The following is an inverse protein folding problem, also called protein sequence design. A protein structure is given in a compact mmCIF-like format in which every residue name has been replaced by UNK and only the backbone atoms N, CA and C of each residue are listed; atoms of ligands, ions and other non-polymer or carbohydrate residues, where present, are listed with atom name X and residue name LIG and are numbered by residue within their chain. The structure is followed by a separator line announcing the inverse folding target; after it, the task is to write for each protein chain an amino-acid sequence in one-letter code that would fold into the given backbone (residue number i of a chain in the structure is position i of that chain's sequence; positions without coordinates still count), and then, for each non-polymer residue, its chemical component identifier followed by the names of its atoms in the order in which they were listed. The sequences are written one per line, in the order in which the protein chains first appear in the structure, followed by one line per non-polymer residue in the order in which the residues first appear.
data_IF_898830599134
#
_entry.id   IF_898830599134
#
_cell.length_a   1.000
_cell.length_b   1.000
_cell.length_c   1.000
_cell.angle_alpha   90.00
_cell.angle_beta   90.00
_cell.angle_gamma   90.00
#
_symmetry.space_group_name_H-M   'P 1'
#
loop_
_entity.id
_entity.type
_entity.pdbx_description
1 polymer ?
#
# COMPACT_ATOMS: atom_id res chain seq x y z
N UNK A 1 44.42 67.61 -44.64
CA UNK A 1 43.53 66.59 -45.42
C UNK A 1 43.91 65.30 -44.24
N UNK A 2 43.51 65.02 -43.13
CA UNK A 2 43.53 63.89 -42.58
C UNK A 2 42.65 62.93 -42.75
N UNK A 3 43.16 61.94 -42.89
CA UNK A 3 42.58 60.69 -43.31
C UNK A 3 42.29 59.94 -41.83
N UNK A 4 40.67 59.66 -41.85
CA UNK A 4 40.27 59.07 -40.45
C UNK A 4 40.50 56.85 -40.82
N UNK A 5 41.18 56.83 -40.59
CA UNK A 5 40.97 54.90 -40.25
C UNK A 5 39.72 54.33 -39.67
N UNK A 6 38.93 53.68 -39.99
CA UNK A 6 37.76 53.06 -39.40
C UNK A 6 38.40 51.63 -39.19
N UNK A 7 38.86 51.25 -37.48
CA UNK A 7 38.75 49.61 -37.25
C UNK A 7 37.58 49.38 -37.39
N UNK A 8 37.74 48.22 -37.77
CA UNK A 8 36.59 47.16 -37.60
C UNK A 8 36.86 46.65 -36.58
N UNK A 9 36.00 46.63 -35.69
CA UNK A 9 35.74 45.67 -34.40
C UNK A 9 35.04 43.89 -34.82
N UNK A 10 35.37 43.03 -34.81
CA UNK A 10 34.95 41.60 -35.44
C UNK A 10 34.53 40.97 -33.61
N UNK A 11 33.17 40.91 -33.51
CA UNK A 11 32.55 40.50 -32.72
C UNK A 11 32.47 39.00 -32.83
N UNK A 12 33.49 37.97 -32.34
CA UNK A 12 33.44 36.91 -32.54
C UNK A 12 32.00 36.11 -31.23
N UNK A 13 30.76 35.94 -31.75
CA UNK A 13 29.87 35.28 -30.96
C UNK A 13 30.37 34.16 -31.05
N UNK A 14 30.57 33.66 -28.90
CA UNK A 14 30.69 32.07 -28.63
C UNK A 14 29.59 31.53 -28.63
N UNK A 15 28.70 31.19 -29.80
CA UNK A 15 27.83 30.02 -29.81
C UNK A 15 28.20 29.00 -28.33
N UNK A 16 28.06 28.88 -27.29
CA UNK A 16 27.81 28.11 -25.80
C UNK A 16 26.37 26.69 -26.09
N UNK A 17 26.68 25.91 -26.86
CA UNK A 17 25.84 24.67 -27.09
C UNK A 17 25.68 24.02 -25.60
N UNK A 18 24.47 24.68 -24.53
CA UNK A 18 24.29 23.98 -23.87
C UNK A 18 23.59 22.71 -24.31
N UNK A 19 24.14 21.51 -24.21
CA UNK A 19 23.90 19.84 -23.90
C UNK A 19 22.97 19.69 -22.66
N UNK A 20 21.75 19.99 -22.91
CA UNK A 20 20.95 19.47 -22.36
C UNK A 20 20.89 18.29 -21.63
N UNK A 21 21.78 17.60 -20.95
CA UNK A 21 21.76 16.58 -19.83
C UNK A 21 20.27 15.75 -20.09
N UNK A 22 19.61 15.06 -20.45
CA UNK A 22 18.30 14.49 -20.43
C UNK A 22 18.89 13.83 -19.35
N UNK A 23 18.35 14.01 -18.39
CA UNK A 23 18.21 12.80 -16.98
C UNK A 23 17.42 12.18 -17.20
N UNK A 24 17.70 10.91 -17.43
CA UNK A 24 16.90 9.83 -17.99
C UNK A 24 16.44 9.30 -16.87
N UNK A 25 14.64 9.03 -16.84
CA UNK A 25 14.61 8.66 -15.37
C UNK A 25 15.41 7.24 -14.86
N UNK A 26 15.73 7.12 -13.56
CA UNK A 26 16.85 5.64 -13.16
C UNK A 26 15.59 4.56 -13.69
N UNK A 27 16.18 3.93 -14.71
CA UNK A 27 15.41 2.79 -15.02
C UNK A 27 15.22 2.21 -14.09
N UNK A 28 13.90 2.10 -13.46
CA UNK A 28 13.86 0.50 -12.67
C UNK A 28 13.94 -0.48 -12.83
N UNK A 29 15.24 -1.45 -12.49
CA UNK A 29 15.69 -2.79 -12.51
C UNK A 29 15.03 -3.23 -11.73
N UNK A 30 13.82 -3.78 -12.28
CA UNK A 30 12.85 -4.92 -11.95
C UNK A 30 13.56 -6.52 -12.31
N UNK A 31 14.10 -6.83 -10.89
CA UNK A 31 14.32 -8.56 -10.99
C UNK A 31 13.06 -9.54 -11.29
N UNK A 32 12.85 -10.81 -12.44
CA UNK A 32 11.97 -11.24 -12.92
C UNK A 32 12.11 -12.95 -12.75
N UNK A 33 11.57 -13.76 -12.37
CA UNK A 33 11.62 -15.01 -12.97
C UNK A 33 10.49 -15.79 -12.82
N UNK A 34 10.46 -16.87 -13.42
CA UNK A 34 8.78 -17.95 -13.94
C UNK A 34 8.86 -18.24 -12.60
N UNK A 35 7.86 -18.44 -12.12
CA UNK A 35 7.05 -19.58 -11.19
C UNK A 35 5.74 -20.33 -11.95
N UNK A 36 6.04 -21.27 -11.11
CA UNK A 36 4.52 -22.10 -11.27
C UNK A 36 3.67 -21.58 -9.54
N UNK A 37 2.41 -21.07 -9.93
CA UNK A 37 1.70 -20.36 -9.09
C UNK A 37 0.30 -21.47 -9.74
N UNK A 38 -0.40 -21.57 -8.60
CA UNK A 38 -0.94 -22.63 -8.81
C UNK A 38 -1.62 -23.12 -10.37
N UNK A 39 -2.41 -23.17 -11.25
CA UNK A 39 -2.65 -24.15 -12.73
C UNK A 39 -1.93 -23.12 -13.66
N UNK A 40 -0.99 -21.78 -13.18
CA UNK A 40 -0.21 -21.40 -14.17
C UNK A 40 0.97 -20.98 -14.00
N UNK A 41 2.27 -20.57 -14.97
CA UNK A 41 3.49 -20.13 -14.94
C UNK A 41 3.24 -18.39 -15.16
N UNK A 42 3.62 -18.38 -14.03
CA UNK A 42 3.37 -16.51 -13.98
C UNK A 42 4.89 -16.26 -13.91
N UNK A 43 5.54 -15.06 -14.82
CA UNK A 43 6.65 -14.04 -14.68
C UNK A 43 6.34 -13.10 -13.35
N UNK A 44 7.18 -13.81 -12.45
CA UNK A 44 7.30 -12.77 -10.98
C UNK A 44 8.20 -11.43 -10.77
N UNK A 45 8.14 -10.31 -10.98
CA UNK A 45 8.94 -9.59 -10.65
C UNK A 45 9.06 -8.25 -9.92
N UNK A 46 10.04 -8.02 -9.34
CA UNK A 46 10.37 -7.47 -7.90
C UNK A 46 10.91 -6.24 -8.27
N UNK A 47 10.91 -4.92 -7.27
CA UNK A 47 12.03 -4.32 -7.78
C UNK A 47 11.76 -3.03 -6.28
N UNK A 48 11.91 -1.53 -6.51
CA UNK A 48 12.08 -0.88 -5.39
C UNK A 48 11.25 0.65 -6.53
N UNK A 49 10.87 1.15 -5.71
CA UNK A 49 10.35 2.54 -6.12
C UNK A 49 10.86 3.54 -6.02
N UNK A 50 11.17 4.52 -6.18
CA UNK A 50 12.15 6.08 -5.72
C UNK A 50 12.09 6.36 -4.53
N UNK A 51 11.17 5.81 -3.94
CA UNK A 51 10.96 6.04 -2.48
C UNK A 51 11.29 4.88 -1.72
N UNK A 52 11.84 3.72 -2.04
CA UNK A 52 12.40 2.76 -2.13
C UNK A 52 11.52 1.60 -1.06
N UNK A 53 10.19 1.91 -1.58
CA UNK A 53 9.35 0.71 -1.27
C UNK A 53 9.28 0.07 -2.04
N UNK A 54 9.26 -1.51 -1.50
CA UNK A 54 9.26 -3.09 -2.28
C UNK A 54 7.83 -3.20 -3.14
N UNK A 55 8.01 -3.52 -4.34
CA UNK A 55 7.04 -3.75 -5.41
C UNK A 55 7.69 -5.52 -5.85
N UNK A 56 6.60 -5.73 -6.37
CA UNK A 56 6.02 -7.09 -6.78
C UNK A 56 5.10 -6.47 -7.63
N UNK A 57 4.90 -7.48 -9.22
CA UNK A 57 3.85 -7.51 -9.51
C UNK A 57 3.95 -9.38 -10.62
N UNK A 58 3.16 -9.59 -10.90
CA UNK A 58 2.97 -11.43 -11.49
C UNK A 58 1.83 -11.08 -12.77
N UNK A 59 2.36 -11.72 -13.50
CA UNK A 59 1.18 -11.66 -14.89
C UNK A 59 1.58 -12.92 -15.54
N UNK A 60 0.72 -13.70 -15.99
CA UNK A 60 1.23 -14.48 -17.18
C UNK A 60 1.06 -14.08 -18.08
N UNK A 61 2.37 -14.60 -19.07
CA UNK A 61 2.50 -13.47 -20.50
C UNK A 61 2.19 -14.40 -21.86
N UNK A 62 1.97 -15.61 -21.44
CA UNK A 62 1.00 -16.10 -22.46
C UNK A 62 -0.57 -15.52 -22.67
N UNK A 63 -1.01 -15.32 -21.54
CA UNK A 63 -2.13 -14.83 -21.39
C UNK A 63 -3.03 -13.58 -21.16
N UNK A 64 -2.11 -12.51 -20.82
CA UNK A 64 -2.41 -11.31 -20.14
C UNK A 64 -3.43 -10.54 -21.22
N UNK A 65 -4.37 -10.26 -20.49
CA UNK A 65 -5.98 -9.52 -20.88
C UNK A 65 -5.38 -7.93 -21.03
N UNK A 66 -4.70 -7.48 -20.43
CA UNK A 66 -4.03 -6.11 -20.81
C UNK A 66 -4.47 -5.22 -19.44
N UNK A 67 -5.15 -6.21 -18.67
CA UNK A 67 -5.81 -5.85 -17.11
C UNK A 67 -4.73 -5.95 -15.68
N UNK A 68 -4.31 -4.95 -14.92
CA UNK A 68 -3.67 -5.03 -14.17
C UNK A 68 -4.82 -4.80 -12.82
N UNK A 69 -4.55 -6.06 -11.48
CA UNK A 69 -5.10 -5.70 -10.75
C UNK A 69 -4.31 -5.31 -9.46
N UNK A 70 -4.30 -3.62 -8.99
CA UNK A 70 -2.96 -2.93 -7.80
C UNK A 70 -3.75 -3.02 -6.87
N UNK A 71 -3.08 -4.16 -5.62
CA UNK A 71 -3.52 -4.23 -4.60
C UNK A 71 -3.03 -2.78 -3.40
N UNK A 72 -3.17 -2.53 -2.34
CA UNK A 72 -3.11 -1.56 -1.51
C UNK A 72 -3.14 -2.65 -0.17
N UNK A 73 -2.21 -2.88 0.45
CA UNK A 73 -2.70 -4.02 2.04
C UNK A 73 -3.32 -2.97 3.02
N UNK A 74 -3.71 -3.56 4.16
CA UNK A 74 -4.30 -2.41 5.41
C UNK A 74 -3.30 -2.43 6.18
N UNK A 75 -3.28 -2.03 7.32
CA UNK A 75 -2.65 -1.37 8.10
C UNK A 75 -1.18 -2.39 8.86
N UNK A 76 -0.01 -1.59 9.03
CA UNK A 76 0.65 -2.66 9.48
C UNK A 76 1.77 -2.03 10.39
N UNK A 77 2.12 -2.82 11.59
CA UNK A 77 2.78 -1.78 12.81
C UNK A 77 3.73 -1.32 12.22
N UNK A 78 4.17 0.04 12.55
CA UNK A 78 5.42 1.22 12.64
C UNK A 78 6.59 0.59 12.84
N UNK A 79 6.35 -0.55 13.80
CA UNK A 79 7.80 -0.79 14.98
C UNK A 79 7.72 -1.96 15.45
N UNK A 80 8.93 -2.83 15.85
CA UNK A 80 9.14 -3.91 16.20
C UNK A 80 7.87 -4.23 17.04
N UNK A 81 7.39 -5.03 17.56
CA UNK A 81 6.90 -5.92 18.81
C UNK A 81 8.09 -6.77 19.90
N UNK A 82 7.71 -6.22 21.10
CA UNK A 82 8.69 -7.11 21.64
C UNK A 82 8.16 -8.54 21.64
N UNK A 83 9.40 -9.51 22.23
CA UNK A 83 8.44 -10.95 22.20
C UNK A 83 7.43 -11.29 23.43
N UNK A 84 6.53 -12.14 22.84
CA UNK A 84 5.15 -12.49 23.75
C UNK A 84 4.22 -11.48 23.21
N UNK A 85 4.19 -10.51 22.75
CA UNK A 85 3.65 -9.54 21.64
C UNK A 85 3.11 -10.27 19.91
N UNK A 86 2.09 -10.75 20.01
CA UNK A 86 1.37 -10.78 18.61
C UNK A 86 0.22 -9.79 18.50
N UNK A 87 0.40 -9.11 17.35
CA UNK A 87 -0.84 -8.41 16.69
C UNK A 87 -1.68 -9.83 15.78
N UNK A 88 -2.85 -9.36 16.23
CA UNK A 88 -3.83 -10.39 15.56
C UNK A 88 -3.34 -11.05 14.21
N UNK A 89 -3.40 -12.07 13.97
CA UNK A 89 -2.88 -12.82 12.37
C UNK A 89 -1.37 -12.89 12.32
N UNK A 90 -0.23 -11.91 12.97
CA UNK A 90 1.06 -11.97 12.98
C UNK A 90 1.58 -12.98 13.63
N UNK A 91 3.18 -12.89 13.40
CA UNK A 91 4.05 -13.97 14.16
C UNK A 91 4.80 -13.47 14.93
N UNK A 92 5.12 -14.33 15.81
CA UNK A 92 6.06 -13.43 17.29
C UNK A 92 7.72 -13.95 17.12
N UNK A 93 8.57 -13.16 17.32
CA UNK A 93 8.50 -11.82 17.27
C UNK A 93 7.80 -11.10 15.81
N UNK A 94 7.28 -9.80 16.25
CA UNK A 94 6.71 -8.97 14.92
C UNK A 94 8.21 -8.28 14.50
N UNK A 95 8.50 -8.55 13.26
CA UNK A 95 9.39 -7.55 12.83
C UNK A 95 8.45 -6.74 11.68
N UNK A 96 9.15 -5.01 11.67
CA UNK A 96 8.43 -4.57 10.72
C UNK A 96 8.43 -5.25 9.46
N UNK A 97 7.56 -5.01 8.85
CA UNK A 97 7.02 -6.16 7.20
C UNK A 97 6.88 -5.03 6.04
N UNK A 98 7.77 -4.74 5.71
CA UNK A 98 8.07 -3.84 4.33
C UNK A 98 7.93 -4.90 2.81
N UNK A 99 7.60 -6.10 3.05
CA UNK A 99 7.28 -6.96 1.53
C UNK A 99 6.06 -6.20 0.97
N UNK A 100 6.11 -6.65 -0.32
CA UNK A 100 5.27 -6.32 -1.28
C UNK A 100 4.19 -7.31 -1.07
N UNK A 101 2.55 -6.68 -1.25
CA UNK A 101 1.80 -7.57 -1.09
C UNK A 101 0.85 -7.57 -2.59
N UNK A 102 0.72 -8.46 -3.47
CA UNK A 102 0.33 -8.36 -4.61
C UNK A 102 -1.65 -8.59 -4.48
N UNK A 103 -1.92 -9.09 -3.49
CA UNK A 103 -3.48 -9.64 -3.41
C UNK A 103 -3.55 -10.10 -1.70
N UNK A 104 -4.86 -9.77 -1.55
CA UNK A 104 -5.13 -10.18 0.15
C UNK A 104 -4.93 -12.13 0.20
N UNK A 105 -4.50 -12.98 -0.57
CA UNK A 105 -4.29 -14.39 -0.32
C UNK A 105 -3.97 -14.74 -1.50
N UNK A 106 -2.87 -16.07 -1.44
CA UNK A 106 -2.12 -16.59 -2.72
C UNK A 106 -3.42 -17.17 -3.53
N UNK A 107 -4.95 -18.03 -3.16
CA UNK A 107 -5.68 -18.14 -3.58
C UNK A 107 -6.41 -17.29 -4.52
N UNK A 108 -6.74 -16.10 -3.98
CA UNK A 108 -7.42 -14.94 -5.00
C UNK A 108 -6.35 -14.57 -6.22
N UNK A 109 -4.85 -14.66 -5.88
CA UNK A 109 -3.85 -13.95 -6.81
C UNK A 109 -3.76 -15.51 -8.15
N UNK A 110 -4.10 -16.45 -7.43
CA UNK A 110 -3.72 -17.41 -8.22
C UNK A 110 -5.03 -17.76 -9.67
N UNK A 111 -6.21 -17.16 -9.21
CA UNK A 111 -7.90 -17.22 -9.45
C UNK A 111 -7.11 -15.54 -11.17
N UNK A 112 -7.02 -14.82 -10.50
CA UNK A 112 -6.76 -13.75 -11.12
C UNK A 112 -6.03 -13.99 -12.42
N UNK A 113 -4.44 -14.28 -11.86
CA UNK A 113 -3.41 -15.17 -13.14
C UNK A 113 -4.08 -15.99 -13.94
N UNK A 114 -4.95 -16.81 -13.36
CA UNK A 114 -5.46 -18.04 -14.14
C UNK A 114 -6.34 -17.06 -15.21
N UNK A 115 -7.22 -15.94 -14.87
CA UNK A 115 -7.91 -15.57 -15.91
C UNK A 115 -7.44 -14.69 -16.83
N UNK A 116 -6.04 -14.21 -16.50
CA UNK A 116 -5.15 -13.74 -17.87
C UNK A 116 -5.49 -12.40 -16.94
N UNK A 117 -5.38 -11.98 -15.85
CA UNK A 117 -5.38 -10.59 -15.33
C UNK A 117 -3.79 -10.75 -14.50
N UNK A 118 -3.09 -9.56 -15.08
CA UNK A 118 -1.45 -9.62 -13.93
C UNK A 118 -2.20 -8.77 -12.41
N UNK A 119 -1.28 -8.89 -11.66
CA UNK A 119 -1.44 -8.67 -10.23
C UNK A 119 -0.32 -8.05 -9.87
N UNK A 120 -0.40 -6.60 -9.17
CA UNK A 120 0.87 -6.14 -8.58
C UNK A 120 0.56 -5.68 -7.13
N UNK A 121 1.47 -4.87 -6.13
CA UNK A 121 1.11 -4.04 -5.12
C UNK A 121 2.88 -3.92 -4.46
N UNK A 122 2.65 -3.35 -3.25
CA UNK A 122 3.93 -2.63 -3.20
C UNK A 122 3.82 -2.92 -1.45
N UNK A 123 4.82 -2.45 -0.88
CA UNK A 123 5.18 -3.13 0.95
C UNK A 123 5.04 -1.22 1.25
N UNK A 124 4.59 -0.28 -0.01
CA UNK A 124 4.94 1.15 0.64
C UNK A 124 6.03 1.51 1.18
N UNK A 125 6.38 2.88 1.41
CA UNK A 125 8.01 2.94 1.76
C UNK A 125 7.53 3.18 2.98
N UNK A 126 7.24 3.37 4.46
CA UNK A 126 6.63 2.96 5.73
C UNK A 126 5.94 2.70 6.05
N UNK A 127 5.79 2.16 7.07
CA UNK A 127 4.82 1.29 8.31
C UNK A 127 3.65 2.26 8.82
N UNK A 128 2.66 2.08 9.64
CA UNK A 128 1.76 2.52 10.62
C UNK A 128 0.74 3.12 9.17
N UNK A 129 -0.15 4.21 9.61
CA UNK A 129 -0.93 4.85 8.90
C UNK A 129 -0.28 6.06 7.98
N UNK A 130 0.18 5.27 6.88
CA UNK A 130 0.90 5.53 5.70
C UNK A 130 -0.33 6.63 4.01
N UNK A 131 -1.34 5.96 4.13
CA UNK A 131 -2.40 6.75 3.31
C UNK A 131 -1.58 7.55 2.34
N UNK A 132 -0.60 8.95 2.86
CA UNK A 132 -0.72 9.84 1.52
C UNK A 132 0.79 9.88 1.04
N UNK A 133 2.02 8.67 1.49
CA UNK A 133 2.94 8.07 0.85
C UNK A 133 2.51 7.29 -0.11
N UNK A 134 1.72 6.66 0.50
CA UNK A 134 1.39 4.71 -0.41
C UNK A 134 0.88 5.59 -1.74
N UNK A 135 0.09 6.19 -1.36
CA UNK A 135 -0.75 6.92 -2.84
C UNK A 135 0.15 7.10 -3.51
N UNK A 136 1.30 8.05 -3.37
CA UNK A 136 2.26 8.45 -4.34
C UNK A 136 3.38 7.00 -5.03
N UNK A 137 3.70 6.18 -4.08
CA UNK A 137 4.33 5.17 -4.05
C UNK A 137 3.38 3.87 -5.24
N UNK A 138 2.11 4.03 -4.76
CA UNK A 138 1.02 3.21 -6.18
C UNK A 138 1.06 4.14 -7.61
N UNK A 139 0.79 5.26 -7.13
CA UNK A 139 1.16 5.88 -8.57
C UNK A 139 2.33 5.68 -9.19
N UNK A 140 3.45 5.71 -8.77
CA UNK A 140 4.41 5.58 -9.59
C UNK A 140 4.82 4.18 -10.05
N UNK A 141 4.19 3.22 -9.27
CA UNK A 141 4.12 1.99 -9.66
C UNK A 141 3.26 1.77 -11.25
N UNK A 142 1.95 2.55 -10.56
CA UNK A 142 1.44 2.39 -11.90
C UNK A 142 2.35 2.65 -13.43
N UNK A 143 2.73 3.72 -13.31
CA UNK A 143 3.86 4.00 -13.99
C UNK A 143 5.09 2.89 -14.54
N UNK A 144 5.61 2.50 -13.75
CA UNK A 144 6.36 1.08 -13.86
C UNK A 144 5.73 -0.21 -14.43
N UNK A 145 4.35 -0.32 -14.07
CA UNK A 145 3.78 -1.24 -14.86
C UNK A 145 3.33 -0.89 -16.11
N UNK A 146 3.29 0.01 -16.61
CA UNK A 146 2.71 0.56 -17.91
C UNK A 146 4.38 0.64 -18.79
N UNK A 147 4.84 0.59 -18.28
CA UNK A 147 6.02 0.54 -18.52
C UNK A 147 6.84 -0.45 -18.82
N UNK A 148 6.84 -1.05 -18.09
CA UNK A 148 7.32 -3.20 -18.27
C UNK A 148 6.01 -3.79 -18.71
N UNK A 149 4.76 -3.64 -18.72
CA UNK A 149 3.74 -4.17 -19.56
C UNK A 149 3.41 -3.65 -20.20
N UNK A 150 3.56 -3.22 -21.60
CA UNK A 150 3.00 -2.41 -22.44
C UNK A 150 1.81 -2.51 -23.03
N UNK A 151 1.28 -3.83 -23.16
CA UNK A 151 0.27 -4.32 -22.95
C UNK A 151 -1.35 -3.96 -21.98
N UNK A 152 -0.61 -3.35 -20.80
CA UNK A 152 -1.81 -2.38 -20.22
C UNK A 152 -2.39 -1.74 -20.55
N UNK A 153 -3.75 -2.02 -20.50
CA UNK A 153 -5.12 -0.90 -20.83
C UNK A 153 -5.94 -0.62 -19.83
N UNK A 154 -5.26 -1.17 -18.47
CA UNK A 154 -6.21 -0.76 -17.21
C UNK A 154 -5.38 -0.98 -16.04
N UNK A 155 -5.68 -0.20 -14.88
CA UNK A 155 -5.51 -0.88 -13.57
C UNK A 155 -6.59 -0.66 -13.17
N UNK A 156 -7.18 -1.69 -12.28
CA UNK A 156 -8.17 -1.83 -11.18
C UNK A 156 -7.43 -1.62 -10.14
N UNK A 157 -7.67 -0.63 -9.22
CA UNK A 157 -7.15 -0.21 -7.89
C UNK A 157 -7.83 -1.40 -6.81
N UNK A 158 -7.34 -1.85 -5.77
CA UNK A 158 -8.46 -2.57 -4.85
C UNK A 158 -7.34 -2.55 -3.88
N UNK A 159 -8.32 -3.26 -2.58
CA UNK A 159 -8.00 -2.81 -1.20
C UNK A 159 -8.33 -2.95 0.06
N UNK A 160 -8.10 -3.17 1.39
CA UNK A 160 -8.82 -3.30 2.18
C UNK A 160 -8.13 -2.52 3.49
N UNK A 161 -9.09 -1.87 4.54
CA UNK A 161 -9.08 -1.15 5.35
C UNK A 161 -7.94 -0.09 5.26
N UNK A 162 -7.51 0.30 5.50
CA UNK A 162 -6.94 1.04 5.07
C UNK A 162 -6.00 1.48 3.58
N UNK A 163 -5.75 0.29 3.16
CA UNK A 163 -5.84 -0.26 1.91
C UNK A 163 -6.96 -0.26 1.01
N UNK A 164 -8.12 0.11 1.34
CA UNK A 164 -9.38 0.42 0.96
C UNK A 164 -9.93 1.73 0.99
N UNK A 165 -9.08 3.07 1.66
CA UNK A 165 -8.66 4.01 1.49
C UNK A 165 -8.26 4.43 0.68
N UNK A 166 -6.92 3.91 0.39
CA UNK A 166 -5.50 4.38 -0.85
C UNK A 166 -6.57 3.69 -1.71
N UNK A 167 -7.45 3.47 -2.08
CA UNK A 167 -7.62 2.87 -3.32
C UNK A 167 -8.86 3.39 -3.52
N UNK A 168 -9.43 4.33 -2.97
CA UNK A 168 -10.75 4.92 -2.92
C UNK A 168 -10.19 6.42 -3.25
N UNK A 169 -9.01 6.55 -2.72
CA UNK A 169 -8.05 7.90 -3.10
C UNK A 169 -7.54 8.02 -4.13
N UNK A 170 -7.18 7.02 -4.42
CA UNK A 170 -6.08 6.60 -6.33
C UNK A 170 -7.55 7.05 -7.47
N UNK A 171 -9.10 6.13 -6.90
CA UNK A 171 -9.58 6.60 -7.78
C UNK A 171 -10.49 7.98 -8.09
N UNK A 172 -10.40 8.50 -7.01
CA UNK A 172 -10.53 10.33 -6.70
C UNK A 172 -9.37 11.24 -7.48
N UNK A 173 -8.52 10.44 -6.90
CA UNK A 173 -7.07 11.89 -7.42
C UNK A 173 -6.47 11.57 -8.41
N UNK A 174 -6.85 10.12 -8.79
CA UNK A 174 -5.88 10.07 -10.22
C UNK A 174 -7.24 9.68 -11.17
N UNK A 175 -7.85 9.86 -11.51
CA UNK A 175 -9.41 8.94 -12.32
C UNK A 175 -9.04 8.39 -14.22
N UNK A 176 -7.71 9.47 -13.90
CA UNK A 176 -7.04 8.61 -15.40
C UNK A 176 -5.92 7.73 -15.64
N UNK A 177 -5.64 6.99 -14.32
CA UNK A 177 -4.45 6.27 -14.42
C UNK A 177 -5.63 5.02 -13.72
N UNK A 178 -6.63 5.30 -13.28
CA UNK A 178 -7.87 4.19 -12.31
C UNK A 178 -8.96 4.02 -13.43
N UNK A 179 -8.77 2.56 -13.89
CA UNK A 179 -10.13 2.08 -14.87
C UNK A 179 -11.58 1.86 -13.77
N UNK A 180 -11.10 1.42 -12.77
CA UNK A 180 -12.20 0.91 -11.89
C UNK A 180 -11.58 0.60 -10.37
N UNK A 181 -12.17 0.50 -9.42
CA UNK A 181 -11.88 0.49 -8.00
C UNK A 181 -12.95 -0.25 -7.06
N UNK A 182 -12.09 -0.76 -6.25
CA UNK A 182 -12.71 -1.85 -5.07
C UNK A 182 -12.23 -1.77 -4.34
N UNK A 183 -12.29 -0.72 -3.17
CA UNK A 183 -12.12 -0.59 -2.04
C UNK A 183 -13.35 -1.55 -0.91
N UNK A 184 -12.14 -2.17 -0.04
CA UNK A 184 -12.91 -3.08 0.84
C UNK A 184 -12.89 -2.70 2.30
N UNK A 185 -14.04 -2.57 3.01
CA UNK A 185 -14.59 -2.24 4.23
C UNK A 185 -13.48 -1.16 4.70
N UNK A 186 -13.04 -0.10 3.95
CA UNK A 186 -12.31 0.96 3.84
C UNK A 186 -12.58 1.99 4.84
N UNK A 187 -11.68 2.21 5.89
CA UNK A 187 -11.80 3.17 6.56
C UNK A 187 -11.63 4.90 6.18
N UNK A 188 -12.41 5.00 5.44
CA UNK A 188 -12.12 6.68 4.96
C UNK A 188 -13.72 7.10 5.28
N UNK A 189 -13.95 7.49 6.29
CA UNK A 189 -14.97 8.65 6.92
C UNK A 189 -14.29 9.51 7.45
N UNK A 190 -15.36 10.17 7.98
CA UNK A 190 -14.65 11.37 9.17
C UNK A 190 -13.69 10.89 9.98
N UNK A 191 -12.65 10.77 10.24
CA UNK A 191 -11.96 10.28 11.08
C UNK A 191 -12.03 10.79 12.90
N UNK A 192 -12.40 11.73 12.83
CA UNK A 192 -12.43 12.77 14.20
C UNK A 192 -13.66 11.41 14.71
N UNK A 193 -14.82 11.67 13.48
CA UNK A 193 -16.27 11.26 14.50
C UNK A 193 -16.15 9.38 14.89
N UNK A 194 -15.15 8.38 13.71
CA UNK A 194 -15.25 7.33 13.72
C UNK A 194 -13.67 7.29 15.28
N UNK A 195 -12.85 7.99 15.28
CA UNK A 195 -12.09 7.35 16.33
C UNK A 195 -13.00 7.94 18.08
N UNK A 196 -13.65 8.59 17.91
CA UNK A 196 -14.42 9.37 18.98
C UNK A 196 -15.64 7.84 19.00
N UNK A 197 -15.88 7.65 18.25
CA UNK A 197 -16.85 6.20 18.09
C UNK A 197 -16.45 5.11 18.65
N UNK A 198 -15.13 4.62 18.41
CA UNK A 198 -14.04 3.86 18.30
C UNK A 198 -13.84 3.49 19.86
N UNK A 199 -13.53 5.17 20.53
CA UNK A 199 -13.59 5.13 22.21
C UNK A 199 -14.67 5.23 22.58
N UNK A 200 -15.76 5.49 22.23
CA UNK A 200 -17.38 4.87 23.19
C UNK A 200 -17.11 3.67 23.76
N UNK A 201 -17.04 3.21 22.30
CA UNK A 201 -17.19 1.98 21.94
C UNK A 201 -16.27 0.90 22.70
N UNK A 202 -14.60 1.23 23.13
CA UNK A 202 -13.89 0.97 24.33
C UNK A 202 -13.99 1.50 25.78
N UNK A 203 -14.69 2.31 25.81
CA UNK A 203 -15.01 3.22 27.01
C UNK A 203 -16.23 1.89 27.38
N UNK A 204 -17.16 1.68 26.81
CA UNK A 204 -18.18 0.85 27.50
C UNK A 204 -17.74 -0.59 27.71
N UNK A 205 -17.09 -1.13 26.24
CA UNK A 205 -16.05 -2.23 26.50
C UNK A 205 -15.94 -2.29 27.94
N UNK A 206 -15.04 -1.41 28.29
CA UNK A 206 -13.89 -1.37 29.68
C UNK A 206 -15.08 -1.37 31.25
N UNK A 207 -16.15 -0.69 30.79
CA UNK A 207 -17.03 -0.49 32.00
C UNK A 207 -18.38 -1.73 31.91
N UNK A 208 -18.58 -2.22 30.89
CA UNK A 208 -19.44 -3.05 30.73
C UNK A 208 -19.02 -5.04 31.37
N UNK A 209 -17.75 -5.14 30.65
CA UNK A 209 -17.13 -6.44 30.37
C UNK A 209 -16.06 -6.60 30.84
N UNK A 210 -15.14 -5.49 30.49
CA UNK A 210 -13.39 -6.32 31.10
C UNK A 210 -12.79 -4.66 31.80
N UNK A 211 -12.97 -4.32 32.99
CA UNK A 211 -12.14 -2.78 33.62
C UNK A 211 -10.96 -3.34 33.13
N UNK A 212 -10.16 -4.04 32.77
CA UNK A 212 -8.97 -4.14 32.57
C UNK A 212 -8.30 -3.28 31.21
N UNK A 213 -9.41 -3.44 30.13
CA UNK A 213 -9.32 -2.61 28.74
C UNK A 213 -9.05 -1.32 29.21
N UNK A 214 -7.53 -1.00 28.36
CA UNK A 214 -6.94 0.41 28.67
C UNK A 214 -7.83 1.20 27.14
N UNK A 215 -8.48 2.38 27.68
CA UNK A 215 -8.92 3.82 26.92
C UNK A 215 -7.81 4.83 26.56
N UNK A 216 -6.84 5.03 27.37
CA UNK A 216 -6.29 5.97 26.93
C UNK A 216 -4.56 5.89 27.86
N UNK A 217 -3.46 6.99 28.17
CA UNK A 217 -2.41 6.94 28.41
C UNK A 217 -1.47 5.45 28.19
N UNK A 218 -1.20 5.35 26.89
CA UNK A 218 -0.39 4.39 26.25
C UNK A 218 0.97 5.20 26.44
N UNK A 219 2.16 4.59 26.45
CA UNK A 219 3.71 5.02 26.33
C UNK A 219 3.41 5.52 25.03
N UNK A 220 4.41 6.35 24.53
CA UNK A 220 5.08 6.44 23.31
C UNK A 220 6.31 5.41 22.26
N UNK A 221 6.24 5.90 21.53
CA UNK A 221 7.14 4.66 20.85
C UNK A 221 6.28 3.00 20.68
N UNK A 222 7.44 2.39 20.59
CA UNK A 222 7.38 0.68 20.49
C UNK A 222 6.80 0.54 21.99
N UNK A 223 6.93 0.76 23.19
CA UNK A 223 6.21 0.51 24.52
C UNK A 223 4.33 0.79 24.02
N UNK A 224 4.45 1.55 23.92
CA UNK A 224 2.77 2.07 23.58
C UNK A 224 1.89 0.89 22.52
N UNK A 225 2.40 0.99 21.22
CA UNK A 225 2.00 0.21 20.50
C UNK A 225 2.09 -1.33 21.15
N UNK A 226 2.57 -1.75 21.53
CA UNK A 226 3.00 -2.82 22.55
C UNK A 226 1.71 -3.46 23.39
N UNK A 227 1.55 -2.29 24.33
CA UNK A 227 0.25 -1.83 25.14
C UNK A 227 -0.97 -1.81 24.86
N UNK A 228 -0.96 -1.22 23.12
CA UNK A 228 -2.08 -1.39 22.42
C UNK A 228 -2.73 -2.55 21.73
N UNK A 229 -0.88 -2.83 21.22
CA UNK A 229 -1.16 -4.55 21.09
C UNK A 229 -2.21 -5.79 22.26
N UNK A 230 -1.72 -5.80 23.31
CA UNK A 230 -2.37 -6.59 24.36
C UNK A 230 -3.69 -6.32 24.80
N UNK A 231 -4.10 -4.81 24.63
CA UNK A 231 -5.33 -4.25 24.89
C UNK A 231 -6.29 -4.93 23.69
N UNK A 232 -5.84 -5.12 22.36
CA UNK A 232 -6.56 -5.45 21.34
C UNK A 232 -6.90 -6.78 21.67
N UNK A 233 -5.93 -7.45 22.22
CA UNK A 233 -6.69 -8.86 22.54
C UNK A 233 -7.77 -9.36 24.12
N UNK A 234 -7.68 -8.36 24.41
CA UNK A 234 -8.53 -8.14 25.70
C UNK A 234 -10.33 -7.46 24.95
N UNK A 235 -9.84 -6.45 23.78
CA UNK A 235 -11.21 -6.07 23.03
C UNK A 235 -11.33 -7.10 22.25
N UNK A 236 -10.96 -8.31 21.48
CA UNK A 236 -11.40 -9.29 20.95
C UNK A 236 -11.99 -9.99 21.68
N UNK A 237 -11.26 -10.36 23.30
CA UNK A 237 -12.12 -11.31 23.60
C UNK A 237 -13.26 -10.93 23.84
N UNK A 238 -13.70 -9.39 24.71
CA UNK A 238 -15.18 -9.18 24.75
C UNK A 238 -15.97 -9.23 23.10
N UNK A 239 -15.77 -9.46 22.47
CA UNK A 239 -16.48 -8.71 21.15
C UNK A 239 -16.83 -10.65 20.78
N UNK A 240 -16.03 -11.53 20.92
CA UNK A 240 -15.86 -12.84 20.83
C UNK A 240 -16.98 -13.41 21.78
N UNK A 241 -16.71 -12.96 23.12
CA UNK A 241 -17.79 -13.57 24.45
C UNK A 241 -19.53 -12.72 23.78
N UNK A 242 -19.72 -11.76 23.56
CA UNK A 242 -20.89 -10.87 23.15
C UNK A 242 -21.20 -11.77 21.70
N UNK A 243 -20.49 -11.49 20.84
CA UNK A 243 -21.07 -12.88 19.96
C UNK A 243 -21.20 -13.99 19.97
N UNK A 244 -20.65 -14.95 21.03
CA UNK A 244 -21.37 -16.09 21.36
C UNK A 244 -22.57 -15.93 22.24
N UNK A 245 -23.19 -14.45 23.23
CA UNK A 245 -23.94 -15.06 23.76
C UNK A 245 -24.85 -14.25 23.00
N UNK A 246 -24.97 -13.96 21.85
CA UNK A 246 -26.05 -13.45 21.22
C UNK A 246 -26.40 -14.50 20.36
N UNK A 247 -25.70 -15.19 20.21
CA UNK A 247 -25.49 -16.34 19.15
C UNK A 247 -26.68 -17.99 19.95
N UNK A 248 -26.53 -17.90 20.91
CA UNK A 248 -26.38 -18.38 22.15
C UNK A 248 -28.25 -18.30 22.54
N UNK A 249 -28.57 -16.61 22.44
CA UNK A 249 -29.97 -16.58 22.98
C UNK A 249 -30.77 -16.30 22.15
N UNK A 250 -30.60 -16.54 20.43
CA UNK A 250 -31.12 -16.40 19.56
C UNK A 250 -31.44 -18.10 18.87
N UNK A 251 -30.81 -19.22 19.40
CA UNK A 251 -31.50 -20.31 19.36
C UNK A 251 -32.11 -21.41 20.56
N UNK A 252 -32.29 -20.42 21.20
CA UNK A 252 -33.52 -20.95 22.52
C UNK A 252 -34.61 -20.25 22.22
N UNK A 253 -34.78 -19.78 21.23
CA UNK A 253 -36.80 -19.49 21.20
C UNK A 253 -37.01 -19.77 19.75
#
# INVERSE_FOLDING_TARGET
MKKSRFAALAVAASLVTMSAVAIAPAAHASSCEAKQLGSVIAEVCSGKTSDGANYEYRTNTENFNGTVYLWSHGYRYAVNLPAGIQPPGGTTPYIVDMSAEVGPSTYVVNQLLAAGYAVAGSGFDTQGWTVGSAIKTNVELIGILKSELPDTKGVIAWGASMGGFITQALAERFPKLIKSAAPICTAAGNVNAELTYAQDLLWGMKTFFDPSITVSGYADGPAGVGQAALNLQKVIAVLTHIGTTILETDNSK
#
